data_IF_171862987744
#
_entry.id   IF_171862987744
#
_cell.length_a   1.000
_cell.length_b   1.000
_cell.length_c   1.000
_cell.angle_alpha   90.00
_cell.angle_beta   90.00
_cell.angle_gamma   90.00
#
_symmetry.space_group_name_H-M   'P 1'
#
loop_
_entity.id
_entity.type
_entity.pdbx_description
1 polymer ?
#
# COMPACT_ATOMS: atom_id res chain seq x y z
N UNK A 1 6.23 1.97 27.26
CA UNK A 1 5.55 0.99 26.02
C UNK A 1 5.80 2.58 24.88
N UNK A 2 6.97 2.13 24.59
CA UNK A 2 6.87 3.27 23.55
C UNK A 2 6.15 2.74 22.43
N UNK A 3 4.58 3.44 22.41
CA UNK A 3 4.34 3.94 21.12
C UNK A 3 5.00 4.00 20.10
N UNK A 4 5.27 3.24 18.87
CA UNK A 4 6.23 3.19 17.91
C UNK A 4 5.95 4.73 17.33
N UNK A 5 7.31 5.63 17.78
CA UNK A 5 6.93 6.74 16.82
C UNK A 5 7.15 6.56 15.64
N UNK A 6 6.28 7.13 14.94
CA UNK A 6 6.19 7.32 13.11
C UNK A 6 5.94 5.93 12.46
N UNK A 7 4.53 5.54 12.65
CA UNK A 7 3.88 4.80 11.61
C UNK A 7 3.11 5.83 10.63
N UNK A 8 4.26 6.12 9.78
CA UNK A 8 3.67 7.04 8.70
C UNK A 8 2.30 6.66 8.08
N UNK A 9 1.52 6.89 8.65
CA UNK A 9 -0.26 6.91 8.11
C UNK A 9 -0.39 6.79 6.55
N UNK A 10 -0.08 7.83 6.25
CA UNK A 10 -0.01 8.72 4.90
C UNK A 10 0.71 7.75 3.97
N UNK A 11 2.04 7.00 4.18
CA UNK A 11 2.58 6.20 4.06
C UNK A 11 2.00 4.65 3.84
N UNK A 12 1.57 4.28 4.60
CA UNK A 12 0.54 2.96 4.59
C UNK A 12 -0.51 2.90 3.91
N UNK A 13 -1.66 4.23 4.12
CA UNK A 13 -2.79 4.11 3.66
C UNK A 13 -2.50 4.24 1.87
N UNK A 14 -1.15 5.00 1.22
CA UNK A 14 -1.19 5.21 -0.16
C UNK A 14 -0.52 3.53 -0.48
N UNK A 15 0.17 3.00 0.12
CA UNK A 15 0.72 1.54 0.09
C UNK A 15 -0.69 0.54 -0.61
N UNK A 16 -1.37 0.45 0.43
CA UNK A 16 -2.76 -0.34 0.76
C UNK A 16 -3.76 -0.02 -0.46
N UNK A 17 -3.67 1.47 -0.70
CA UNK A 17 -4.26 1.18 -1.86
C UNK A 17 -3.41 1.16 -3.17
N UNK A 18 -2.00 1.19 -3.05
CA UNK A 18 -1.63 0.79 -4.44
C UNK A 18 -1.24 -0.54 -4.03
N UNK A 19 -1.17 -1.28 -3.56
CA UNK A 19 -1.85 -3.17 -3.42
C UNK A 19 -3.55 -3.39 -4.18
N UNK A 20 -4.15 -2.46 -3.71
CA UNK A 20 -5.78 -2.44 -3.80
C UNK A 20 -5.62 -2.37 -5.66
N UNK A 21 -5.10 -1.29 -6.16
CA UNK A 21 -5.33 -0.97 -7.88
C UNK A 21 -4.00 -1.75 -8.59
N UNK A 22 -3.14 -2.92 -7.97
CA UNK A 22 -2.22 -4.04 -8.45
C UNK A 22 -2.95 -4.98 -8.62
N UNK A 23 -3.91 -5.45 -8.10
CA UNK A 23 -5.06 -6.56 -7.87
C UNK A 23 -5.87 -6.34 -8.74
N UNK A 24 -6.58 -4.95 -9.19
CA UNK A 24 -7.71 -4.67 -10.55
C UNK A 24 -6.40 -4.51 -11.26
N UNK A 25 -5.83 -4.68 -11.63
CA UNK A 25 -4.61 -4.05 -12.93
C UNK A 25 -5.12 -5.14 -13.79
N UNK A 26 -5.25 -6.27 -13.88
CA UNK A 26 -5.89 -7.16 -14.60
C UNK A 26 -7.25 -6.47 -15.62
N UNK A 27 -8.09 -5.61 -15.06
CA UNK A 27 -9.41 -5.86 -15.49
C UNK A 27 -9.32 -3.96 -15.91
N UNK A 28 -8.18 -3.34 -15.52
CA UNK A 28 -7.87 -1.85 -16.04
C UNK A 28 -7.61 -1.90 -17.49
N UNK A 29 -8.07 -1.40 -18.29
CA UNK A 29 -7.12 -0.84 -19.47
C UNK A 29 -6.54 0.02 -19.87
N UNK A 30 -5.32 0.21 -19.99
CA UNK A 30 -4.43 1.44 -19.69
C UNK A 30 -4.19 2.16 -21.23
N UNK A 31 -4.52 1.34 -22.13
CA UNK A 31 -4.89 2.13 -23.97
C UNK A 31 -5.91 3.19 -23.50
N UNK A 32 -7.00 2.97 -22.83
CA UNK A 32 -8.55 3.79 -22.61
C UNK A 32 -8.09 5.26 -21.59
N UNK A 33 -8.81 6.13 -21.87
CA UNK A 33 -8.68 7.05 -21.23
C UNK A 33 -9.44 7.76 -19.88
N UNK A 34 -10.38 6.45 -20.01
CA UNK A 34 -11.21 6.24 -18.86
C UNK A 34 -11.42 5.21 -18.26
N UNK A 35 -11.64 4.72 -16.55
CA UNK A 35 -12.02 3.79 -16.27
C UNK A 35 -13.66 3.70 -16.23
N UNK A 36 -14.37 2.71 -15.91
CA UNK A 36 -15.82 2.25 -16.03
C UNK A 36 -16.17 2.84 -14.33
N UNK A 37 -17.04 3.59 -14.46
CA UNK A 37 -17.35 3.42 -12.95
C UNK A 37 -18.02 2.21 -11.98
N UNK A 38 -18.13 0.99 -12.43
CA UNK A 38 -18.55 -0.49 -11.88
C UNK A 38 -17.45 -0.58 -11.70
N UNK A 39 -15.92 -0.69 -12.46
CA UNK A 39 -14.97 -1.22 -12.00
C UNK A 39 -14.09 -0.01 -10.53
N UNK A 40 -14.45 0.88 -11.24
CA UNK A 40 -14.13 1.66 -9.85
C UNK A 40 -14.84 2.35 -8.32
N UNK A 41 -15.79 1.25 -8.54
CA UNK A 41 -16.77 0.89 -7.58
C UNK A 41 -16.86 -0.19 -7.28
N UNK A 42 -15.89 -1.25 -7.36
CA UNK A 42 -15.66 -2.40 -7.12
C UNK A 42 -14.41 -2.58 -6.39
N UNK A 43 -13.36 -1.33 -6.53
CA UNK A 43 -12.19 -1.83 -5.62
C UNK A 43 -12.71 -0.87 -4.28
N UNK A 44 -12.36 -1.89 -3.48
CA UNK A 44 -12.21 -1.75 -2.22
C UNK A 44 -11.03 -1.93 -1.58
N UNK A 45 -10.50 -0.90 -0.59
CA UNK A 45 -9.14 -1.63 0.31
C UNK A 45 -9.95 -1.97 1.40
N UNK A 46 -9.44 -3.13 1.82
CA UNK A 46 -9.28 -4.48 2.78
C UNK A 46 -8.39 -4.32 3.77
N UNK A 47 -8.66 -4.81 4.98
CA UNK A 47 -7.55 -5.00 6.11
C UNK A 47 -6.38 -5.90 5.99
N UNK A 48 -6.67 -6.48 4.76
CA UNK A 48 -5.57 -7.33 4.14
C UNK A 48 -4.13 -6.30 3.75
N UNK A 49 -5.09 -5.47 2.87
CA UNK A 49 -4.29 -4.47 2.08
C UNK A 49 -3.04 -3.47 3.29
N UNK A 50 -3.86 -3.35 4.60
CA UNK A 50 -3.31 -2.33 5.82
C UNK A 50 -2.29 -3.51 6.14
N UNK A 51 -2.68 -4.67 6.71
CA UNK A 51 -1.51 -5.64 6.86
C UNK A 51 0.12 -5.65 6.09
N UNK A 52 -0.37 -6.22 5.08
CA UNK A 52 0.86 -6.31 3.98
C UNK A 52 1.50 -4.92 3.35
N UNK A 53 0.94 -3.87 3.91
CA UNK A 53 1.49 -2.46 3.88
C UNK A 53 2.27 -1.98 5.12
N UNK A 54 1.46 -2.83 6.40
CA UNK A 54 1.95 -2.31 7.70
C UNK A 54 3.37 -3.29 8.47
N UNK A 55 3.17 -4.59 7.09
CA UNK A 55 4.10 -5.62 7.52
C UNK A 55 5.92 -5.07 6.59
N UNK A 56 5.24 -4.41 5.21
CA UNK A 56 6.51 -3.81 4.63
C UNK A 56 7.15 -2.38 4.92
N UNK A 57 6.03 -1.49 5.86
CA UNK A 57 6.56 -0.65 6.13
C UNK A 57 7.91 -0.49 7.35
N UNK A 58 7.23 -1.42 8.40
CA UNK A 58 8.23 -1.83 9.30
C UNK A 58 9.27 -3.00 9.17
N UNK A 59 9.22 -3.72 8.34
CA UNK A 59 10.21 -4.06 7.68
C UNK A 59 11.46 -3.88 6.65
N UNK A 60 11.25 -2.47 6.14
CA UNK A 60 12.29 -1.50 5.32
C UNK A 60 12.83 -0.67 6.24
N UNK A 61 12.60 -0.39 7.89
CA UNK A 61 12.97 0.09 8.77
C UNK A 61 14.29 -0.25 9.34
N UNK A 62 14.02 -1.57 9.82
CA UNK A 62 14.98 -2.42 9.72
C UNK A 62 16.27 -2.95 9.21
N UNK A 63 16.01 -2.63 7.86
CA UNK A 63 16.85 -2.79 6.86
C UNK A 63 17.50 -1.28 6.78
N UNK A 64 17.12 -0.72 6.73
CA UNK A 64 17.54 0.92 6.68
C UNK A 64 18.07 1.17 7.99
N UNK A 65 17.55 0.83 8.97
CA UNK A 65 18.70 1.31 10.12
C UNK A 65 19.97 0.37 10.23
N UNK A 66 20.22 -1.07 9.93
CA UNK A 66 20.93 -1.58 9.87
C UNK A 66 22.18 -1.50 8.55
N UNK A 67 21.64 -1.49 7.60
CA UNK A 67 22.52 -0.86 6.64
C UNK A 67 23.48 0.84 6.95
N UNK A 68 22.73 1.64 7.85
CA UNK A 68 23.49 3.35 8.38
C UNK A 68 24.37 2.71 9.32
N UNK A 69 24.60 1.95 9.91
CA UNK A 69 25.27 1.29 11.04
C UNK A 69 26.51 0.62 10.49
N UNK A 70 27.00 0.13 9.06
CA UNK A 70 27.93 -0.18 8.35
C UNK A 70 28.56 1.08 7.73
#
# INVERSE_FOLDING_TARGET
>A
MKLAEDADLEKISKEAHGYCIRENMDVIDLEDESIDAEILNSMVVTNEHFQTAFGTSNAKRELQEATRVW
#
